data_IF_034815820936
#
_entry.id   IF_034815820936
#
_cell.length_a   1.000
_cell.length_b   1.000
_cell.length_c   1.000
_cell.angle_alpha   90.00
_cell.angle_beta   90.00
_cell.angle_gamma   90.00
#
_symmetry.space_group_name_H-M   'P 1'
#
loop_
_entity.id
_entity.type
_entity.pdbx_description
1 polymer ?
#
# COMPACT_ATOMS: atom_id res chain seq x y z
N UNK A 1 -25.41 56.42 22.32
CA UNK A 1 -25.47 55.57 23.99
C UNK A 1 -25.77 54.53 23.72
N UNK A 2 -25.46 53.33 25.01
CA UNK A 2 -24.32 53.30 25.69
C UNK A 2 -23.48 52.26 25.27
N UNK A 3 -22.30 52.19 26.11
CA UNK A 3 -21.11 51.42 25.68
C UNK A 3 -21.42 50.33 26.93
N UNK A 4 -20.72 49.05 27.00
CA UNK A 4 -20.72 48.22 28.04
C UNK A 4 -19.73 47.19 27.56
N UNK A 5 -19.05 47.05 28.90
CA UNK A 5 -17.67 46.72 29.06
C UNK A 5 -17.35 45.63 29.55
N UNK A 6 -16.17 44.71 28.81
CA UNK A 6 -15.23 44.13 29.69
C UNK A 6 -15.99 42.37 30.21
N UNK A 7 -15.65 41.30 30.16
CA UNK A 7 -15.51 40.33 30.83
C UNK A 7 -14.58 39.01 30.86
N UNK A 8 -13.13 39.12 31.38
CA UNK A 8 -11.81 38.12 30.88
C UNK A 8 -12.24 37.16 32.21
N UNK A 9 -12.63 36.09 31.52
CA UNK A 9 -12.31 34.99 32.58
C UNK A 9 -10.91 34.00 32.56
N UNK A 10 -10.29 34.22 33.36
CA UNK A 10 -9.29 33.12 33.71
C UNK A 10 -9.53 32.21 34.59
N UNK A 11 -9.21 30.79 34.31
CA UNK A 11 -9.50 29.55 35.24
C UNK A 11 -7.61 29.29 35.55
N UNK A 12 -7.42 29.25 36.08
CA UNK A 12 -6.14 28.74 37.02
C UNK A 12 -6.24 27.36 37.42
N UNK A 13 -5.95 26.25 36.43
CA UNK A 13 -5.50 24.93 37.00
C UNK A 13 -4.17 24.75 37.16
N UNK A 14 -4.31 24.22 38.98
CA UNK A 14 -3.04 24.08 39.29
C UNK A 14 -3.38 22.26 39.88
N UNK A 15 -2.48 21.96 39.82
CA UNK A 15 -2.43 20.11 40.12
C UNK A 15 -2.17 19.30 39.21
N UNK A 16 -0.77 19.11 39.44
CA UNK A 16 -0.42 18.11 40.87
C UNK A 16 -0.25 16.50 40.88
N UNK A 17 1.01 16.20 40.18
CA UNK A 17 1.44 14.46 39.79
C UNK A 17 1.23 13.76 40.77
N UNK A 18 1.92 12.18 39.86
CA UNK A 18 2.07 11.19 40.67
C UNK A 18 1.31 10.05 41.05
N UNK A 19 1.06 9.25 40.32
CA UNK A 19 1.72 7.60 40.29
C UNK A 19 1.04 6.97 39.36
N UNK A 20 2.33 6.32 38.77
CA UNK A 20 2.31 5.13 37.72
C UNK A 20 2.16 4.13 38.88
N UNK A 21 0.84 3.42 38.18
CA UNK A 21 0.69 2.31 38.47
C UNK A 21 0.44 1.01 37.34
N UNK A 22 1.64 0.43 38.03
CA UNK A 22 1.92 -0.45 36.26
C UNK A 22 1.13 -2.10 37.01
N UNK A 23 0.33 -2.51 35.65
CA UNK A 23 -0.20 -3.91 36.02
C UNK A 23 0.51 -5.13 36.25
N UNK A 24 0.15 -5.51 36.93
CA UNK A 24 0.42 -7.39 37.26
C UNK A 24 0.50 -8.26 35.94
N UNK A 25 1.47 -8.26 35.28
CA UNK A 25 1.83 -9.30 34.76
C UNK A 25 1.41 -10.93 35.29
N UNK A 26 0.34 -11.43 34.65
CA UNK A 26 0.21 -12.93 35.13
C UNK A 26 0.55 -13.43 33.87
N UNK A 27 1.46 -14.83 34.20
CA UNK A 27 2.17 -15.11 33.31
C UNK A 27 1.44 -16.54 33.46
N UNK A 28 0.90 -16.94 32.22
CA UNK A 28 -0.03 -17.59 32.08
C UNK A 28 1.34 -18.61 30.87
N UNK A 29 1.22 -19.82 31.72
CA UNK A 29 1.97 -20.63 30.95
C UNK A 29 1.42 -21.36 29.89
N UNK A 30 1.87 -21.37 28.64
CA UNK A 30 1.11 -22.32 27.50
C UNK A 30 2.01 -23.68 27.75
N UNK A 31 1.20 -24.93 27.04
CA UNK A 31 1.50 -26.01 27.16
C UNK A 31 1.57 -26.55 25.74
N UNK A 32 2.69 -26.24 24.82
CA UNK A 32 2.64 -26.09 23.09
C UNK A 32 2.90 -28.04 23.20
N UNK A 33 1.63 -28.79 22.86
CA UNK A 33 1.92 -29.71 22.42
C UNK A 33 2.57 -30.21 21.10
N UNK A 34 3.56 -30.68 20.75
CA UNK A 34 4.47 -30.40 19.46
C UNK A 34 3.85 -32.01 18.88
N UNK A 35 2.28 -31.79 17.74
CA UNK A 35 1.95 -33.21 16.94
C UNK A 35 3.25 -32.76 15.84
N UNK A 36 4.36 -34.15 15.74
CA UNK A 36 4.99 -34.56 14.75
C UNK A 36 4.13 -35.43 13.79
N UNK A 37 4.02 -34.49 12.44
CA UNK A 37 3.55 -35.60 11.48
C UNK A 37 4.56 -35.59 10.72
N UNK A 38 5.08 -36.92 10.10
CA UNK A 38 5.97 -37.75 9.31
C UNK A 38 5.68 -37.48 7.96
N UNK A 39 6.95 -37.27 7.32
CA UNK A 39 6.62 -37.72 6.14
C UNK A 39 6.52 -38.48 5.09
N UNK A 40 5.04 -38.40 4.00
CA UNK A 40 5.30 -39.27 3.26
C UNK A 40 5.79 -39.42 2.01
N UNK A 41 6.68 -40.48 1.57
CA UNK A 41 7.42 -40.97 0.99
C UNK A 41 6.88 -41.35 -1.00
N UNK A 42 7.29 -40.91 -2.04
CA UNK A 42 7.18 -41.46 -3.56
C UNK A 42 6.28 -41.93 -4.12
N UNK A 43 6.00 -41.21 -4.87
CA UNK A 43 6.31 -42.49 -6.98
C UNK A 43 6.53 -41.27 -7.66
N UNK A 44 7.59 -42.22 -7.99
CA UNK A 44 8.17 -41.77 -9.63
C UNK A 44 7.78 -42.65 -10.76
N UNK A 45 7.76 -41.82 -11.87
CA UNK A 45 6.84 -42.74 -13.17
C UNK A 45 7.73 -41.58 -14.43
N UNK A 46 8.91 -42.04 -14.98
CA UNK A 46 9.39 -42.08 -15.90
C UNK A 46 8.29 -42.40 -17.23
N UNK A 47 8.14 -41.76 -18.16
CA UNK A 47 8.36 -42.71 -19.17
C UNK A 47 9.78 -42.27 -20.31
N UNK A 48 10.20 -42.86 -21.04
CA UNK A 48 11.46 -43.04 -21.80
C UNK A 48 11.10 -42.95 -23.54
N UNK A 49 11.88 -42.36 -24.53
CA UNK A 49 12.10 -42.60 -25.85
C UNK A 49 11.33 -41.50 -26.70
N UNK A 50 11.74 -41.23 -28.12
CA UNK A 50 12.83 -41.06 -28.68
C UNK A 50 12.55 -40.16 -30.07
N UNK A 51 13.19 -40.11 -31.12
CA UNK A 51 13.37 -38.64 -31.92
C UNK A 51 12.76 -38.84 -33.08
N UNK A 52 12.36 -37.27 -33.82
CA UNK A 52 12.68 -37.63 -35.33
C UNK A 52 13.07 -36.07 -35.66
N UNK A 53 13.90 -36.39 -36.58
CA UNK A 53 14.85 -34.84 -37.68
C UNK A 53 14.18 -35.62 -38.65
N UNK A 54 13.60 -34.46 -39.22
CA UNK A 54 13.63 -34.40 -40.58
C UNK A 54 13.93 -32.64 -41.13
N UNK A 55 14.57 -32.60 -41.94
CA UNK A 55 14.94 -31.26 -42.33
C UNK A 55 14.73 -31.24 -44.27
N UNK A 56 13.90 -30.01 -44.33
CA UNK A 56 14.16 -30.23 -45.83
C UNK A 56 14.22 -27.87 -46.07
N UNK A 57 14.87 -27.53 -46.66
CA UNK A 57 14.81 -26.54 -47.30
C UNK A 57 14.36 -25.57 -48.30
N UNK A 58 13.92 -24.84 -48.37
CA UNK A 58 13.68 -24.10 -49.88
C UNK A 58 12.43 -23.03 -49.48
N UNK A 59 12.83 -21.97 -50.29
CA UNK A 59 12.49 -20.51 -50.34
C UNK A 59 11.49 -19.81 -50.04
N UNK A 60 11.42 -18.33 -50.37
CA UNK A 60 11.92 -17.41 -51.07
C UNK A 60 11.97 -16.03 -50.17
N UNK A 61 13.22 -15.24 -50.42
CA UNK A 61 13.37 -14.00 -49.55
C UNK A 61 13.00 -12.84 -50.90
N UNK A 62 12.02 -11.97 -50.40
CA UNK A 62 11.47 -10.91 -50.66
C UNK A 62 11.47 -9.76 -49.49
N UNK A 63 12.39 -8.45 -50.52
CA UNK A 63 12.50 -7.54 -49.26
C UNK A 63 11.79 -6.39 -49.17
N UNK A 64 11.71 -5.60 -47.93
CA UNK A 64 10.50 -4.57 -47.71
C UNK A 64 9.71 -4.64 -47.25
N UNK A 65 9.84 -4.37 -45.84
CA UNK A 65 9.17 -2.79 -45.31
C UNK A 65 9.50 -2.92 -43.60
N UNK A 66 10.64 -1.76 -43.67
CA UNK A 66 10.63 -1.37 -42.68
C UNK A 66 9.66 -0.69 -42.09
N UNK A 67 9.45 -1.47 -41.03
CA UNK A 67 8.04 -0.61 -39.82
C UNK A 67 8.93 -0.81 -38.81
N UNK A 68 9.81 0.29 -37.95
CA UNK A 68 10.08 -0.10 -36.63
C UNK A 68 9.06 0.11 -35.49
N UNK A 69 8.32 -0.86 -35.76
CA UNK A 69 7.17 -1.20 -34.65
C UNK A 69 8.23 -0.67 -33.34
N UNK A 70 7.81 0.38 -32.43
CA UNK A 70 7.84 0.72 -31.52
C UNK A 70 7.20 -0.60 -30.34
N UNK A 71 8.38 -1.75 -30.25
CA UNK A 71 8.00 -2.45 -28.75
C UNK A 71 7.10 -2.04 -27.79
N UNK A 72 5.91 -2.11 -27.97
CA UNK A 72 5.13 -1.70 -26.32
C UNK A 72 5.36 -2.81 -25.27
N UNK A 73 5.94 -2.47 -24.30
CA UNK A 73 6.39 -3.04 -23.31
C UNK A 73 5.82 -3.94 -22.89
N UNK A 74 5.78 -5.36 -23.37
CA UNK A 74 3.98 -6.07 -22.67
C UNK A 74 4.67 -6.29 -21.34
N UNK A 75 5.26 -6.45 -20.55
CA UNK A 75 5.71 -6.47 -19.35
C UNK A 75 5.10 -5.46 -18.07
N UNK A 76 4.87 -5.64 -17.20
CA UNK A 76 4.11 -4.91 -16.55
C UNK A 76 4.86 -3.35 -15.99
N UNK A 77 3.87 -2.29 -15.35
CA UNK A 77 4.76 -0.55 -15.83
C UNK A 77 6.02 -0.03 -15.12
N UNK A 78 6.96 0.10 -15.33
CA UNK A 78 8.42 0.58 -14.97
C UNK A 78 8.06 2.03 -14.94
N UNK A 79 7.87 2.82 -14.02
CA UNK A 79 7.87 4.21 -13.50
C UNK A 79 9.19 4.93 -13.90
N UNK A 80 9.69 5.95 -14.84
CA UNK A 80 10.45 6.90 -15.27
C UNK A 80 9.55 8.45 -14.32
N UNK A 81 10.71 8.97 -13.53
CA UNK A 81 9.95 10.45 -13.69
C UNK A 81 10.89 11.13 -14.14
N UNK A 82 10.07 11.86 -15.36
CA UNK A 82 9.94 12.84 -16.44
C UNK A 82 10.41 14.01 -16.29
N UNK A 83 10.91 14.57 -15.07
CA UNK A 83 11.06 15.70 -14.70
C UNK A 83 9.74 16.53 -14.55
N UNK A 84 8.85 16.32 -14.84
CA UNK A 84 8.08 17.06 -13.95
C UNK A 84 6.91 16.21 -13.06
N UNK A 85 6.32 17.00 -12.08
CA UNK A 85 4.86 16.68 -11.44
C UNK A 85 4.02 15.40 -12.27
N UNK A 86 3.68 14.10 -11.28
CA UNK A 86 2.92 13.66 -12.34
C UNK A 86 1.90 12.65 -11.09
N UNK A 87 0.58 12.74 -11.10
CA UNK A 87 0.00 11.75 -10.73
C UNK A 87 -0.16 10.47 -11.01
N UNK A 88 -0.04 9.75 -10.02
CA UNK A 88 -0.17 8.38 -10.45
C UNK A 88 -1.25 7.48 -10.27
N UNK A 89 -1.57 6.50 -11.10
CA UNK A 89 -3.40 5.67 -11.21
C UNK A 89 -3.06 4.11 -10.65
N UNK A 90 -4.17 3.48 -10.40
CA UNK A 90 -3.95 1.79 -10.64
C UNK A 90 -3.01 1.69 -11.56
N UNK A 91 -3.16 2.50 -12.82
CA UNK A 91 -2.66 1.43 -14.01
C UNK A 91 -1.41 1.82 -14.31
N UNK A 92 -0.73 2.53 -13.26
CA UNK A 92 0.59 2.51 -13.26
C UNK A 92 1.42 1.58 -12.43
N UNK A 93 0.43 0.83 -11.54
CA UNK A 93 0.81 -0.09 -10.35
C UNK A 93 2.00 -1.70 -11.35
N UNK A 94 2.84 -1.65 -11.02
CA UNK A 94 2.97 -3.23 -11.02
C UNK A 94 2.28 -4.73 -10.45
N UNK A 95 1.82 -4.08 -9.47
CA UNK A 95 0.45 -5.39 -9.24
C UNK A 95 -0.21 -4.03 -8.19
N UNK A 96 -1.48 -4.57 -7.96
CA UNK A 96 -2.10 -3.66 -6.89
C UNK A 96 -3.68 -4.76 -6.61
N UNK A 97 -3.75 -6.45 -6.23
CA UNK A 97 -5.17 -7.01 -6.10
C UNK A 97 -5.56 -6.48 -4.65
N UNK A 98 -6.92 -6.28 -5.34
CA UNK A 98 -8.10 -5.98 -4.62
C UNK A 98 -8.03 -4.65 -4.01
N UNK A 99 -7.50 -3.82 -4.86
CA UNK A 99 -7.67 -2.33 -5.00
C UNK A 99 -8.04 -1.78 -6.03
N UNK A 100 -9.38 -0.99 -5.81
CA UNK A 100 -9.90 -0.64 -6.83
C UNK A 100 -10.19 1.45 -7.08
N UNK A 101 -9.83 2.02 -8.18
CA UNK A 101 -9.78 3.33 -8.54
C UNK A 101 -11.00 3.64 -8.63
N UNK A 102 -11.90 4.79 -8.26
CA UNK A 102 -12.78 5.44 -8.32
C UNK A 102 -13.23 6.80 -7.44
N UNK A 103 -14.12 7.01 -7.38
CA UNK A 103 -15.08 8.39 -6.62
C UNK A 103 -14.89 7.98 -5.29
N UNK A 104 -13.92 8.24 -3.97
CA UNK A 104 -14.70 8.06 -2.98
C UNK A 104 -14.46 9.44 -2.24
N UNK A 105 -15.15 9.33 -0.48
CA UNK A 105 -15.31 10.45 0.04
C UNK A 105 -14.55 9.88 1.42
N UNK A 106 -13.60 10.79 1.15
CA UNK A 106 -12.73 10.34 2.56
C UNK A 106 -13.46 10.98 3.81
N UNK A 107 -13.16 10.04 4.74
CA UNK A 107 -14.27 10.18 6.15
C UNK A 107 -13.58 11.58 6.54
N UNK A 108 -14.62 12.28 7.07
CA UNK A 108 -14.81 13.76 7.38
C UNK A 108 -14.84 15.03 6.22
N UNK A 109 -14.86 14.70 4.98
CA UNK A 109 -14.59 15.54 3.72
C UNK A 109 -16.15 15.58 3.52
N UNK A 110 -16.45 16.25 2.54
CA UNK A 110 -17.78 16.76 1.94
C UNK A 110 -17.72 16.26 1.11
N UNK A 111 -16.69 16.51 -0.32
CA UNK A 111 -16.31 16.11 -1.36
C UNK A 111 -15.65 15.08 -1.66
N UNK A 112 -16.64 14.20 -2.85
CA UNK A 112 -15.68 13.13 -3.09
C UNK A 112 -14.62 13.50 -4.14
N UNK A 113 -13.06 12.57 -3.62
CA UNK A 113 -11.87 13.13 -4.65
C UNK A 113 -11.80 11.44 -5.63
N UNK A 114 -11.01 11.53 -6.96
CA UNK A 114 -10.45 10.19 -7.45
C UNK A 114 -9.23 10.04 -6.51
N UNK A 115 -9.58 8.60 -6.07
CA UNK A 115 -8.97 8.02 -5.28
C UNK A 115 -8.78 6.20 -5.55
N UNK A 116 -8.06 5.76 -4.44
CA UNK A 116 -7.85 4.19 -4.69
C UNK A 116 -7.91 3.28 -3.35
N UNK A 117 -8.70 2.44 -3.32
CA UNK A 117 -9.38 2.18 -1.98
C UNK A 117 -9.23 0.73 -2.05
N UNK A 118 -9.24 -0.14 -0.84
CA UNK A 118 -9.21 -1.38 -0.61
C UNK A 118 -10.11 -2.09 1.07
N UNK A 119 -11.01 -3.19 1.04
CA UNK A 119 -11.01 -3.39 2.10
C UNK A 119 -10.05 -3.95 3.03
N UNK A 120 -10.49 -3.36 4.49
CA UNK A 120 -8.90 -4.19 5.10
C UNK A 120 -9.90 -4.81 6.62
N UNK A 121 -9.67 -5.65 6.88
CA UNK A 121 -10.10 -6.66 7.71
C UNK A 121 -9.45 -6.83 8.73
N UNK A 122 -8.92 -8.36 8.72
CA UNK A 122 -7.90 -8.86 10.32
C UNK A 122 -6.59 -8.69 9.87
N UNK A 123 -6.06 -8.57 8.96
CA UNK A 123 -4.71 -8.79 7.86
C UNK A 123 -4.77 -7.23 6.96
N UNK A 124 -2.87 -7.47 7.14
CA UNK A 124 -2.94 -6.16 5.58
C UNK A 124 -3.64 -6.91 4.28
N UNK A 125 -3.52 -5.51 3.95
CA UNK A 125 -3.98 -5.59 2.53
C UNK A 125 -2.93 -5.99 1.71
N UNK A 126 -3.22 -6.60 0.46
CA UNK A 126 -2.26 -6.69 -0.71
C UNK A 126 -1.71 -5.23 -0.76
N UNK A 127 -0.04 -5.48 -1.55
CA UNK A 127 0.22 -4.11 -1.57
C UNK A 127 -0.04 -3.76 -3.23
N UNK A 128 0.21 -2.10 -3.21
CA UNK A 128 -0.02 -1.50 -4.25
C UNK A 128 1.57 -1.35 -4.78
N UNK A 129 2.32 -2.58 -5.55
CA UNK A 129 3.29 -2.44 -5.98
C UNK A 129 4.42 -1.19 -7.04
N UNK A 130 5.14 -0.61 -7.25
CA UNK A 130 5.16 0.78 -8.13
C UNK A 130 6.76 0.22 -8.28
N UNK A 131 7.29 0.16 -9.67
CA UNK A 131 8.61 -0.26 -9.93
C UNK A 131 8.91 0.62 -10.20
N UNK A 132 10.45 1.13 -10.19
CA UNK A 132 10.87 2.57 -10.47
C UNK A 132 12.53 2.01 -11.77
N UNK A 133 12.93 2.79 -12.53
CA UNK A 133 13.36 2.41 -13.45
C UNK A 133 14.31 3.83 -13.64
N UNK A 134 15.80 3.38 -12.60
CA UNK A 134 16.87 5.09 -12.53
C UNK A 134 16.11 6.27 -12.05
N UNK A 135 15.17 6.21 -11.60
CA UNK A 135 14.26 7.37 -11.08
C UNK A 135 14.57 8.41 -9.78
N UNK A 136 14.34 9.56 -10.23
CA UNK A 136 14.99 10.70 -9.36
C UNK A 136 13.52 11.26 -8.97
N UNK A 137 13.41 12.13 -7.78
CA UNK A 137 12.28 12.94 -6.72
C UNK A 137 11.86 12.16 -5.74
N UNK A 138 10.58 12.59 -5.39
CA UNK A 138 9.79 12.23 -4.44
C UNK A 138 8.42 11.45 -4.76
N UNK A 139 8.44 10.09 -4.39
CA UNK A 139 6.97 9.80 -4.17
C UNK A 139 6.16 10.12 -2.91
N UNK A 140 4.82 10.51 -3.08
CA UNK A 140 4.24 10.98 -2.01
C UNK A 140 2.71 10.24 -1.99
N UNK A 141 2.23 10.21 -0.56
CA UNK A 141 0.88 9.15 -0.86
C UNK A 141 0.08 10.27 0.30
N UNK A 142 -0.71 10.40 -0.12
CA UNK A 142 -1.86 10.79 0.77
C UNK A 142 -3.01 9.98 0.74
N UNK A 143 -3.26 9.74 2.23
CA UNK A 143 -4.06 8.63 2.76
C UNK A 143 -5.25 9.10 3.91
N UNK A 144 -6.22 8.19 3.95
CA UNK A 144 -7.72 8.27 4.61
C UNK A 144 -8.14 6.99 4.91
N UNK A 145 -9.09 7.06 5.70
CA UNK A 145 -10.43 6.08 5.70
C UNK A 145 -11.48 6.34 4.82
N UNK A 146 -11.84 5.65 4.04
CA UNK A 146 -13.54 6.48 3.21
C UNK A 146 -14.56 6.51 4.34
N UNK A 147 -15.07 7.28 4.06
CA UNK A 147 -16.79 7.53 5.03
C UNK A 147 -17.45 6.13 4.79
N UNK A 148 -17.14 5.37 3.55
CA UNK A 148 -18.51 4.47 3.66
C UNK A 148 -17.53 2.83 4.51
N UNK A 149 -16.64 3.23 5.01
CA UNK A 149 -15.80 2.54 6.10
C UNK A 149 -17.49 1.95 7.62
N UNK A 150 -17.25 0.52 7.36
CA UNK A 150 -18.10 -0.31 8.46
C UNK A 150 -17.75 0.32 10.03
N UNK A 151 -16.86 0.07 10.27
CA UNK A 151 -15.81 0.86 11.42
C UNK A 151 -15.42 2.03 11.72
N UNK A 152 -15.60 3.27 12.50
CA UNK A 152 -15.00 4.23 12.75
C UNK A 152 -14.14 4.40 13.96
N UNK A 153 -14.02 2.99 14.78
CA UNK A 153 -13.65 3.11 15.78
C UNK A 153 -11.61 2.59 15.99
N UNK A 154 -12.58 1.43 14.69
CA UNK A 154 -10.36 0.99 13.74
C UNK A 154 -9.43 1.86 13.39
N UNK A 155 -8.89 1.91 14.26
CA UNK A 155 -7.59 2.85 13.41
C UNK A 155 -6.80 1.66 12.13
N UNK A 156 -6.30 2.85 11.54
CA UNK A 156 -5.46 1.80 10.15
C UNK A 156 -4.07 2.70 10.35
N UNK A 157 -3.04 1.44 10.10
CA UNK A 157 -1.88 1.42 9.94
C UNK A 157 -1.59 1.46 7.91
N UNK A 158 -0.79 2.53 8.16
CA UNK A 158 -0.07 2.69 6.53
C UNK A 158 0.55 2.70 6.51
N UNK A 159 1.51 1.41 5.81
CA UNK A 159 3.27 1.22 5.65
C UNK A 159 3.69 1.58 4.03
N UNK A 160 4.75 2.11 3.80
CA UNK A 160 5.50 2.38 3.00
C UNK A 160 6.96 1.58 2.97
N UNK A 161 6.72 0.80 2.17
CA UNK A 161 7.95 -0.21 1.91
C UNK A 161 8.55 0.37 0.48
N UNK A 162 10.18 0.79 0.90
CA UNK A 162 11.07 0.77 0.34
C UNK A 162 11.90 -0.79 -0.43
N UNK A 163 12.38 -1.13 -1.44
CA UNK A 163 12.95 -2.15 -1.80
C UNK A 163 13.05 -3.55 -0.42
N UNK A 164 11.54 -3.79 0.00
CA UNK A 164 11.61 -5.19 0.74
C UNK A 164 11.28 -4.21 2.17
N UNK A 165 11.90 -3.05 2.68
CA UNK A 165 12.23 -2.34 3.97
C UNK A 165 10.89 -1.39 4.32
N UNK A 166 10.30 -1.51 4.96
CA UNK A 166 9.44 -0.39 5.65
C UNK A 166 10.15 0.97 6.09
N UNK A 167 10.04 1.94 5.56
CA UNK A 167 10.45 2.75 5.84
C UNK A 167 9.87 4.27 6.69
N UNK A 168 8.67 4.30 6.07
CA UNK A 168 7.83 4.68 6.96
C UNK A 168 6.54 4.11 7.49
N UNK A 169 5.41 4.51 8.30
CA UNK A 169 4.48 3.95 8.82
C UNK A 169 3.95 4.82 9.56
N UNK A 170 2.16 4.94 9.39
CA UNK A 170 1.88 5.94 9.85
C UNK A 170 0.56 5.43 9.95
N UNK A 171 -0.05 6.09 11.18
CA UNK A 171 -1.59 5.44 12.41
C UNK A 171 -2.73 6.77 11.52
N UNK A 172 -3.83 6.68 11.37
CA UNK A 172 -5.09 6.91 10.86
C UNK A 172 -6.47 6.76 11.21
N UNK A 173 -6.80 7.38 12.43
CA UNK A 173 -8.19 7.06 12.63
C UNK A 173 -9.32 7.29 11.60
N UNK A 174 -10.55 7.27 11.80
CA UNK A 174 -11.66 7.82 11.53
C UNK A 174 -12.04 9.28 11.60
N UNK A 175 -12.06 9.99 10.21
CA UNK A 175 -12.16 11.20 10.02
C UNK A 175 -10.53 12.04 9.89
N UNK A 176 -9.12 11.52 9.91
CA UNK A 176 -8.38 11.90 9.95
C UNK A 176 -7.60 11.36 8.85
N UNK A 177 -6.44 12.31 8.39
CA UNK A 177 -5.88 11.93 6.83
C UNK A 177 -4.26 11.96 7.41
N UNK A 178 -3.65 11.06 6.83
CA UNK A 178 -2.03 11.53 6.58
C UNK A 178 -1.51 11.28 4.98
N UNK A 179 -0.28 11.52 5.13
CA UNK A 179 0.70 11.88 4.33
C UNK A 179 1.70 11.05 4.72
N UNK A 180 2.86 11.04 3.56
CA UNK A 180 3.88 9.52 3.51
C UNK A 180 4.73 10.27 2.44
N UNK A 181 6.11 10.49 2.80
CA UNK A 181 6.84 10.36 1.29
C UNK A 181 7.97 9.65 1.30
N UNK A 182 8.46 9.45 0.26
CA UNK A 182 10.61 9.01 -0.16
C UNK A 182 10.73 8.92 -1.41
N UNK A 183 11.76 9.76 -1.03
CA UNK A 183 12.93 9.44 -2.56
C UNK A 183 13.26 8.29 -3.15
N UNK A 184 13.38 8.78 -4.41
CA UNK A 184 13.28 7.93 -5.57
C UNK A 184 14.90 7.12 -5.97
N UNK A 185 15.24 8.09 -5.09
CA UNK A 185 17.51 8.06 -6.06
C UNK A 185 17.71 6.44 -4.97
N UNK A 186 17.75 5.81 -6.81
CA UNK A 186 18.20 4.03 -6.20
C UNK A 186 16.84 3.62 -5.69
N UNK A 187 15.80 3.90 -5.70
CA UNK A 187 15.17 3.05 -5.93
C UNK A 187 14.53 2.12 -7.07
N UNK A 188 14.49 0.24 -6.68
CA UNK A 188 13.79 0.23 -7.75
C UNK A 188 12.29 -0.58 -7.28
N UNK A 189 11.49 -0.36 -6.25
CA UNK A 189 10.16 -0.49 -5.73
C UNK A 189 9.72 -0.19 -4.68
N UNK A 190 8.69 0.46 -4.62
CA UNK A 190 7.79 0.66 -3.65
C UNK A 190 6.49 0.15 -3.75
N UNK A 191 6.49 -0.55 -2.56
CA UNK A 191 4.71 -1.12 -1.86
C UNK A 191 4.14 -0.53 -0.71
N UNK A 192 2.83 0.00 -1.20
CA UNK A 192 2.14 0.48 -0.19
C UNK A 192 0.92 -0.02 0.16
N UNK A 193 1.09 -0.64 2.16
CA UNK A 193 -0.18 -1.51 2.61
C UNK A 193 -0.54 -0.36 3.28
N UNK A 194 -2.02 -1.00 3.91
CA UNK A 194 -2.85 -0.67 5.07
C UNK A 194 -3.36 -2.26 5.54
N UNK A 195 -3.35 -1.32 6.97
CA UNK A 195 -3.54 -3.01 8.09
C UNK A 195 -4.38 -2.04 9.02
N UNK A 196 -4.88 -2.93 10.01
CA UNK A 196 -5.08 -2.50 11.42
C UNK A 196 -4.11 -2.49 12.26
N UNK A 197 -4.26 -1.06 12.91
CA UNK A 197 -3.57 -1.03 13.82
C UNK A 197 -3.77 -1.63 15.48
N UNK A 198 -2.96 -1.93 16.05
CA UNK A 198 -3.29 -2.69 17.20
C UNK A 198 -4.16 -3.87 17.62
N UNK A 199 -4.49 -4.12 18.67
CA UNK A 199 -5.65 -5.54 18.61
C UNK A 199 -6.85 -4.95 17.84
N UNK A 200 -7.15 -6.06 16.98
CA UNK A 200 -8.11 -5.84 15.83
C UNK A 200 -9.66 -6.69 16.06
N UNK A 201 -10.59 -6.04 16.57
CA UNK A 201 -11.96 -6.62 16.74
C UNK A 201 -12.30 -7.21 15.01
N UNK A 202 -11.56 -7.16 13.99
CA UNK A 202 -11.84 -7.71 12.59
C UNK A 202 -13.34 -6.57 12.45
N UNK A 203 -13.17 -5.45 12.50
CA UNK A 203 -14.61 -4.83 11.80
C UNK A 203 -13.75 -4.27 10.50
N UNK A 204 -14.55 -4.47 8.81
CA UNK A 204 -14.39 -3.68 7.98
C UNK A 204 -13.96 -2.21 7.67
N UNK A 205 -12.97 -2.01 7.84
CA UNK A 205 -12.56 -1.04 7.06
C UNK A 205 -11.62 -0.21 6.09
N UNK A 206 -12.58 0.74 5.16
CA UNK A 206 -11.83 0.95 4.26
C UNK A 206 -11.01 1.78 4.03
N UNK A 207 -9.64 1.20 3.48
CA UNK A 207 -8.37 2.18 3.40
C UNK A 207 -8.14 2.85 1.95
N UNK A 208 -8.72 4.41 2.44
CA UNK A 208 -8.19 5.03 1.14
C UNK A 208 -7.25 5.98 0.45
N UNK A 209 -6.50 5.54 -0.61
CA UNK A 209 -5.18 6.32 -1.14
C UNK A 209 -6.23 7.65 -1.70
N UNK A 210 -5.80 8.93 -0.80
CA UNK A 210 -7.03 10.20 -1.78
C UNK A 210 -5.89 10.62 -2.64
N UNK A 211 -4.55 10.31 -2.66
CA UNK A 211 -3.58 10.82 -3.74
C UNK A 211 -2.26 10.33 -3.62
N UNK A 212 -1.60 9.67 -5.16
CA UNK A 212 -0.57 9.39 -5.20
C UNK A 212 0.24 9.97 -6.18
N UNK A 213 1.47 10.51 -5.92
CA UNK A 213 2.16 11.35 -7.13
C UNK A 213 3.62 11.26 -6.93
N UNK A 214 3.96 11.65 -8.06
CA UNK A 214 5.71 11.77 -8.10
C UNK A 214 6.01 13.01 -7.70
N UNK A 215 6.46 13.90 -7.49
CA UNK A 215 7.41 15.19 -7.38
C UNK A 215 8.98 15.46 -8.35
N UNK A 216 8.92 15.80 -9.03
CA UNK A 216 10.29 16.21 -9.90
C UNK A 216 11.67 16.52 -8.84
N UNK A 217 12.65 15.94 -9.20
CA UNK A 217 13.93 16.67 -8.31
C UNK A 217 14.45 18.35 -9.13
#
# INVERSE_FOLDING_TARGET
MPVVVVGSLALAGCGGGSNKAAPSAVTRTMVVTKTVQAPRATSATTPDSAPSTDADAGATVDPSDDEVGSGESSGPPVLQATGADRTLTLSDAFSADNWEEGSYTPAGKADPVQGIRTDVYCSASEPIELRFGQTTGTLHVAFAQDIQSDSSDQTLEFDLTVDGRTVKSKNVTFKQSGEMSTPLSGVASIEITAQPAGDNDCESTMALITKLWITAK
#
